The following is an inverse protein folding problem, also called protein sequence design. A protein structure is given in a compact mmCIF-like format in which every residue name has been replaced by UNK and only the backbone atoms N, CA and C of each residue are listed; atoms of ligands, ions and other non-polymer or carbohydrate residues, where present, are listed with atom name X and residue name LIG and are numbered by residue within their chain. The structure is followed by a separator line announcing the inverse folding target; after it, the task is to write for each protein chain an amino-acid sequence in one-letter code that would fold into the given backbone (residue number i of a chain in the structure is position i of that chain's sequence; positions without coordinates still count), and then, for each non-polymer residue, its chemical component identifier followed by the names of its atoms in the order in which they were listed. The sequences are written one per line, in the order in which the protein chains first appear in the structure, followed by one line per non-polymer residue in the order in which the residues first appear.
data_IF_523646687103
#
_entry.id   IF_523646687103
#
_cell.length_a   1.000
_cell.length_b   1.000
_cell.length_c   1.000
_cell.angle_alpha   90.00
_cell.angle_beta   90.00
_cell.angle_gamma   90.00
#
_symmetry.space_group_name_H-M   'P 1'
#
loop_
_entity.id
_entity.type
_entity.pdbx_description
1 polymer ?
#
# COMPACT_ATOMS: atom_id res chain seq x y z
N UNK A 1 25.95 25.82 21.13
CA UNK A 1 25.82 25.47 22.42
C UNK A 1 24.44 25.50 22.80
N UNK A 2 24.05 24.16 23.28
CA UNK A 2 23.92 22.93 23.31
C UNK A 2 22.63 22.08 23.33
N UNK A 3 22.68 21.01 22.75
CA UNK A 3 22.35 19.63 22.80
C UNK A 3 21.44 19.45 24.02
N UNK A 4 20.37 18.57 23.79
CA UNK A 4 19.69 16.75 23.99
C UNK A 4 19.08 17.15 25.35
N UNK A 5 17.89 16.57 25.77
CA UNK A 5 17.39 14.93 25.30
C UNK A 5 16.06 15.15 25.63
N UNK A 6 15.04 14.67 25.03
CA UNK A 6 14.47 13.22 25.97
C UNK A 6 13.34 12.73 24.59
N UNK A 7 13.00 11.01 24.97
CA UNK A 7 13.86 10.02 25.48
C UNK A 7 12.68 8.98 26.04
N UNK A 8 11.87 8.48 24.99
CA UNK A 8 11.33 6.80 26.00
C UNK A 8 11.15 5.69 24.72
N UNK A 9 12.69 4.82 25.05
CA UNK A 9 12.43 3.60 25.02
C UNK A 9 12.17 2.33 25.81
N UNK A 10 11.05 1.95 25.15
CA UNK A 10 10.75 0.51 26.07
C UNK A 10 11.50 -0.34 25.70
N UNK A 11 12.34 -1.21 27.02
CA UNK A 11 13.28 -2.09 26.82
C UNK A 11 12.33 -3.77 26.52
N UNK A 12 12.60 -4.47 25.38
CA UNK A 12 12.29 -5.65 25.33
C UNK A 12 13.66 -6.66 25.60
N UNK A 13 13.23 -7.50 26.94
CA UNK A 13 14.67 -8.35 27.10
C UNK A 13 14.73 -9.74 26.17
N UNK A 14 16.15 -9.29 25.59
CA UNK A 14 16.09 -10.78 25.03
C UNK A 14 17.25 -11.52 25.77
N UNK A 15 16.75 -12.52 26.26
CA UNK A 15 17.64 -13.92 27.15
C UNK A 15 19.25 -14.06 26.14
N UNK A 16 20.16 -13.93 26.43
CA UNK A 16 21.43 -14.11 25.77
C UNK A 16 21.82 -16.26 25.61
N UNK A 17 21.77 -16.83 25.01
CA UNK A 17 22.45 -18.08 25.64
C UNK A 17 23.84 -17.90 24.60
N UNK A 18 24.64 -18.15 25.69
CA UNK A 18 26.21 -17.56 24.99
C UNK A 18 26.59 -19.24 24.60
N UNK A 19 26.94 -19.55 23.74
CA UNK A 19 28.13 -20.22 22.78
C UNK A 19 29.69 -20.27 23.23
N UNK A 20 30.25 -20.63 23.80
CA UNK A 20 31.87 -20.09 23.61
C UNK A 20 32.29 -20.60 22.63
N UNK A 21 33.57 -20.04 21.53
CA UNK A 21 33.66 -20.42 20.44
C UNK A 21 34.71 -19.73 20.98
N UNK A 22 36.04 -20.72 21.34
CA UNK A 22 37.62 -20.75 21.24
C UNK A 22 38.44 -20.25 20.67
N UNK A 23 39.26 -18.91 21.44
CA UNK A 23 40.44 -18.43 20.60
C UNK A 23 41.13 -18.61 19.38
N UNK A 24 41.25 -18.05 18.37
CA UNK A 24 41.98 -17.35 17.74
C UNK A 24 42.12 -16.17 16.69
N UNK A 25 43.17 -15.57 16.70
CA UNK A 25 43.91 -14.28 15.91
C UNK A 25 42.65 -13.11 15.08
N UNK A 26 43.27 -12.31 16.13
CA UNK A 26 43.67 -11.01 14.83
C UNK A 26 42.58 -10.45 14.52
N UNK A 27 42.08 -9.02 14.56
CA UNK A 27 41.82 -7.96 13.78
C UNK A 27 39.81 -7.56 14.70
N UNK A 28 40.32 -6.16 14.71
CA UNK A 28 39.06 -5.53 15.04
C UNK A 28 38.05 -5.78 13.85
N UNK A 29 37.30 -5.76 13.61
CA UNK A 29 36.09 -5.49 12.67
C UNK A 29 34.61 -4.96 13.84
N UNK A 30 34.64 -4.15 14.18
CA UNK A 30 33.06 -3.49 14.60
C UNK A 30 32.13 -3.83 13.27
N UNK A 31 30.77 -5.04 13.95
CA UNK A 31 30.51 -5.68 13.59
C UNK A 31 29.78 -4.40 12.55
N UNK A 32 29.63 -4.04 11.24
CA UNK A 32 28.73 -2.70 10.82
C UNK A 32 27.53 -4.02 10.54
N UNK A 33 26.79 -3.12 11.44
CA UNK A 33 25.27 -3.16 11.40
C UNK A 33 24.68 -3.22 9.88
N UNK A 34 24.67 -4.36 9.23
CA UNK A 34 23.75 -4.62 8.20
C UNK A 34 22.85 -3.92 8.03
N UNK A 35 22.32 -2.47 7.34
CA UNK A 35 21.37 -1.91 7.04
C UNK A 35 19.93 -2.49 7.26
N UNK A 36 19.27 -2.77 7.65
CA UNK A 36 17.96 -3.55 7.47
C UNK A 36 17.33 -3.79 6.85
N UNK A 37 17.14 -4.86 5.72
CA UNK A 37 16.21 -4.63 4.01
C UNK A 37 15.36 -3.89 4.61
N UNK A 38 14.50 -2.40 3.65
CA UNK A 38 13.73 -2.00 3.63
C UNK A 38 12.98 -2.78 2.90
N UNK A 39 11.32 -3.00 3.29
CA UNK A 39 10.59 -3.87 2.77
C UNK A 39 10.53 -3.54 1.27
N UNK A 40 10.51 -4.98 0.82
CA UNK A 40 10.10 -4.95 -0.13
C UNK A 40 8.82 -3.95 -1.01
N UNK A 41 8.79 -3.23 -2.02
CA UNK A 41 7.44 -2.70 -2.29
C UNK A 41 6.77 -4.19 -3.21
N UNK A 42 5.58 -4.19 -2.68
CA UNK A 42 4.51 -4.80 -3.33
C UNK A 42 5.03 -4.89 -5.21
N UNK A 43 5.06 -6.00 -6.02
CA UNK A 43 4.96 -6.08 -7.27
C UNK A 43 3.26 -5.71 -7.71
N UNK A 44 3.37 -5.16 -9.15
CA UNK A 44 2.11 -4.83 -9.57
C UNK A 44 1.08 -5.35 -9.82
N UNK A 45 1.11 -7.27 -10.00
CA UNK A 45 0.71 -8.44 -10.20
C UNK A 45 0.13 -8.57 -8.99
N UNK A 46 0.94 -8.49 -7.52
CA UNK A 46 0.54 -8.73 -5.77
C UNK A 46 -0.81 -7.35 -5.66
N UNK A 47 -0.23 -6.44 -6.36
CA UNK A 47 -0.97 -5.37 -5.86
C UNK A 47 -2.48 -4.56 -6.59
N UNK A 48 -2.26 -5.68 -8.04
CA UNK A 48 -3.91 -5.71 -8.47
C UNK A 48 -4.56 -6.46 -8.23
N UNK A 49 -4.17 -8.00 -7.94
CA UNK A 49 -4.52 -8.92 -7.19
C UNK A 49 -5.43 -8.31 -5.42
N UNK A 50 -4.34 -7.78 -5.20
CA UNK A 50 -4.88 -6.76 -3.97
C UNK A 50 -6.18 -5.86 -3.66
N UNK A 51 -6.23 -5.39 -4.68
CA UNK A 51 -7.09 -3.89 -5.34
C UNK A 51 -8.45 -4.93 -5.56
N UNK A 52 -8.55 -5.72 -6.60
CA UNK A 52 -9.46 -6.45 -6.84
C UNK A 52 -10.29 -6.82 -6.51
N UNK A 53 -9.67 -7.93 -5.33
CA UNK A 53 -10.00 -8.13 -4.29
C UNK A 53 -10.88 -7.54 -3.32
N UNK A 54 -10.72 -6.50 -3.18
CA UNK A 54 -11.28 -5.35 -2.42
C UNK A 54 -12.53 -4.58 -3.17
N UNK A 55 -12.33 -4.82 -4.53
CA UNK A 55 -13.36 -4.42 -5.22
C UNK A 55 -14.55 -5.43 -5.03
N UNK A 56 -14.02 -7.08 -5.29
CA UNK A 56 -14.90 -8.12 -5.45
C UNK A 56 -15.59 -7.73 -3.53
N UNK A 57 -14.83 -7.79 -2.63
CA UNK A 57 -14.84 -7.52 -0.87
C UNK A 57 -16.37 -6.70 -1.01
N UNK A 58 -15.93 -5.37 -1.60
CA UNK A 58 -17.22 -4.19 -1.85
C UNK A 58 -18.37 -5.07 -2.29
N UNK A 59 -18.49 -5.77 -3.44
CA UNK A 59 -19.35 -6.34 -4.23
C UNK A 59 -20.34 -7.41 -3.25
N UNK A 60 -19.62 -8.05 -2.42
CA UNK A 60 -19.87 -9.37 -2.02
C UNK A 60 -20.39 -9.04 -0.24
N UNK A 61 -20.16 -7.98 -0.04
CA UNK A 61 -21.19 -7.09 1.11
C UNK A 61 -21.83 -6.03 0.88
N UNK A 62 -23.01 -5.90 1.46
CA UNK A 62 -23.88 -5.15 1.03
C UNK A 62 -23.97 -3.84 0.22
N UNK A 63 -22.93 -3.36 -0.57
CA UNK A 63 -22.64 -2.49 -1.28
C UNK A 63 -22.10 -1.19 0.02
N UNK A 64 -22.84 0.46 -0.60
CA UNK A 64 -22.92 1.49 0.07
C UNK A 64 -24.39 1.22 1.40
N UNK A 65 -24.48 1.36 2.77
CA UNK A 65 -26.11 1.76 2.59
C UNK A 65 -26.48 2.49 1.64
N UNK A 66 -28.06 3.18 1.80
CA UNK A 66 -28.25 4.41 0.92
C UNK A 66 -28.29 5.92 1.45
N UNK A 67 -28.51 5.34 3.06
CA UNK A 67 -27.79 7.18 3.98
C UNK A 67 -26.68 7.12 3.46
N UNK A 68 -26.01 8.53 3.43
CA UNK A 68 -25.31 9.44 3.14
C UNK A 68 -24.55 8.91 4.81
N UNK A 69 -22.81 9.69 4.55
CA UNK A 69 -22.05 9.36 5.74
C UNK A 69 -21.92 8.01 6.23
N UNK A 70 -22.68 7.03 5.44
CA UNK A 70 -22.22 5.10 6.34
C UNK A 70 -21.64 4.50 5.16
N UNK A 71 -21.26 5.31 4.11
CA UNK A 71 -20.16 4.33 3.05
C UNK A 71 -18.99 4.77 2.91
N UNK A 72 -18.24 5.26 4.27
CA UNK A 72 -16.73 6.22 3.83
C UNK A 72 -16.04 5.23 4.13
N UNK A 73 -16.23 4.05 4.96
CA UNK A 73 -15.48 3.18 5.45
C UNK A 73 -15.07 2.13 4.68
N UNK A 74 -16.17 1.44 3.14
CA UNK A 74 -15.77 0.64 2.07
C UNK A 74 -15.47 1.59 1.04
N UNK A 75 -15.79 2.91 0.98
CA UNK A 75 -15.43 4.03 0.05
C UNK A 75 -13.27 3.88 0.16
N UNK A 76 -13.28 4.18 1.13
CA UNK A 76 -11.58 3.99 1.70
C UNK A 76 -11.04 2.51 1.63
N UNK A 77 -11.82 1.62 1.92
CA UNK A 77 -11.20 0.04 1.89
C UNK A 77 -10.77 -0.24 0.66
N UNK A 78 -11.82 0.20 -0.28
CA UNK A 78 -11.03 0.29 -1.87
C UNK A 78 -10.13 1.05 -2.72
N UNK A 79 -10.40 2.28 -2.19
CA UNK A 79 -9.74 3.52 -2.17
C UNK A 79 -7.57 3.28 -1.86
N UNK A 80 -8.05 2.97 -0.52
CA UNK A 80 -6.41 2.43 0.17
C UNK A 80 -5.69 1.35 -0.82
N UNK A 81 -5.74 0.21 -1.40
CA UNK A 81 -5.65 -0.55 -2.15
C UNK A 81 -5.29 -0.04 -3.79
N UNK A 82 -5.73 0.86 -4.39
CA UNK A 82 -5.65 1.70 -5.24
C UNK A 82 -4.05 2.60 -5.29
N UNK A 83 -4.02 3.09 -4.14
CA UNK A 83 -2.88 3.82 -4.22
C UNK A 83 -1.54 3.08 -4.02
N UNK A 84 -1.92 1.44 -3.72
CA UNK A 84 -0.42 0.80 -3.36
C UNK A 84 -0.79 0.79 -4.69
N UNK A 85 -1.51 0.26 -5.94
CA UNK A 85 -1.37 -0.14 -7.07
C UNK A 85 -0.53 1.03 -8.19
N UNK A 86 -1.51 2.10 -7.66
CA UNK A 86 -0.60 3.26 -7.72
C UNK A 86 1.03 3.55 -8.21
N UNK A 87 1.25 3.28 -6.78
CA UNK A 87 2.80 3.18 -6.02
C UNK A 87 3.64 2.27 -7.16
N UNK A 88 2.84 0.98 -7.06
CA UNK A 88 3.28 -0.70 -7.84
C UNK A 88 3.68 0.03 -9.54
N UNK A 89 2.83 0.19 -10.30
CA UNK A 89 2.76 0.78 -11.43
C UNK A 89 3.41 1.94 -11.78
N UNK A 90 4.07 2.56 -11.20
CA UNK A 90 4.84 3.71 -11.02
C UNK A 90 6.18 3.37 -10.95
N UNK A 91 6.72 1.91 -10.11
CA UNK A 91 7.32 1.60 -9.94
C UNK A 91 8.11 0.58 -11.30
N UNK A 92 7.34 0.05 -11.84
CA UNK A 92 6.99 -0.66 -13.18
C UNK A 92 8.02 -0.55 -13.95
N UNK A 93 9.17 -0.65 -13.94
CA UNK A 93 9.80 -0.40 -15.08
C UNK A 93 9.97 -1.31 -16.77
N UNK A 94 8.93 -2.40 -16.52
CA UNK A 94 9.59 -3.14 -17.48
C UNK A 94 8.08 -2.63 -18.63
N UNK A 95 6.80 -2.42 -17.96
CA UNK A 95 5.18 -1.53 -18.54
C UNK A 95 5.57 -0.62 -18.46
N UNK A 96 5.84 0.27 -19.80
CA UNK A 96 5.99 1.99 -19.55
C UNK A 96 4.61 2.46 -19.31
N UNK A 97 5.04 4.29 -18.99
CA UNK A 97 3.68 4.79 -18.32
C UNK A 97 2.65 5.08 -19.26
N UNK A 98 3.03 4.94 -20.60
CA UNK A 98 2.12 5.19 -21.70
C UNK A 98 0.93 4.17 -21.77
N UNK A 99 1.50 2.83 -21.07
CA UNK A 99 0.60 1.78 -21.10
C UNK A 99 -0.56 1.76 -19.87
N UNK A 100 -0.19 2.12 -18.96
CA UNK A 100 -0.64 2.70 -17.70
C UNK A 100 -1.66 4.06 -17.91
N UNK A 101 -1.71 4.58 -19.30
CA UNK A 101 -2.62 6.15 -19.16
C UNK A 101 -3.82 5.82 -18.36
N UNK A 102 -4.94 5.06 -19.05
CA UNK A 102 -6.22 4.83 -18.50
C UNK A 102 -6.42 4.43 -17.38
N UNK A 103 -5.53 3.64 -16.68
CA UNK A 103 -5.80 2.82 -15.31
C UNK A 103 -5.25 4.29 -14.49
N UNK A 104 -4.27 5.47 -14.94
CA UNK A 104 -4.19 6.42 -13.97
C UNK A 104 -5.07 7.44 -13.90
N UNK A 105 -5.88 7.52 -15.04
CA UNK A 105 -7.10 8.90 -15.47
C UNK A 105 -8.35 8.15 -13.90
N UNK A 106 -8.19 6.76 -14.39
CA UNK A 106 -9.49 5.57 -12.67
C UNK A 106 -9.29 6.20 -11.53
N UNK A 107 -7.85 5.96 -11.56
CA UNK A 107 -7.18 6.10 -10.14
C UNK A 107 -7.39 7.15 -10.02
N UNK A 108 -7.26 8.61 -10.82
CA UNK A 108 -6.88 9.74 -10.27
C UNK A 108 -8.36 10.41 -9.79
N UNK A 109 -9.54 9.61 -10.83
CA UNK A 109 -11.03 9.96 -10.18
C UNK A 109 -11.75 9.60 -8.76
N UNK A 110 -10.62 8.05 -8.58
CA UNK A 110 -11.03 7.75 -7.08
C UNK A 110 -10.42 9.07 -6.25
N UNK A 111 -9.21 9.15 -6.61
CA UNK A 111 -8.83 9.84 -5.47
C UNK A 111 -9.25 11.22 -5.68
N UNK A 112 -9.38 12.11 -6.47
CA UNK A 112 -10.72 12.92 -6.20
C UNK A 112 -11.86 12.66 -5.38
N UNK A 113 -12.53 12.10 -5.83
CA UNK A 113 -13.81 11.07 -5.27
C UNK A 113 -13.22 11.14 -3.64
N UNK A 114 -12.49 10.95 -3.25
CA UNK A 114 -12.21 10.55 -1.84
C UNK A 114 -11.40 12.22 -1.25
N UNK A 115 -10.94 13.13 -1.91
CA UNK A 115 -10.54 14.43 -1.94
C UNK A 115 -11.49 14.76 -0.80
N UNK A 116 -12.99 14.85 -1.44
CA UNK A 116 -14.11 15.34 -1.06
C UNK A 116 -14.06 15.29 0.80
N UNK A 117 -13.93 14.37 1.22
CA UNK A 117 -13.65 13.82 2.55
C UNK A 117 -14.43 13.44 3.54
N UNK A 118 -15.68 12.95 2.77
CA UNK A 118 -16.59 12.57 3.37
C UNK A 118 -17.43 11.85 2.40
N UNK A 119 -18.44 11.19 3.06
CA UNK A 119 -18.95 9.96 2.08
C UNK A 119 -20.33 10.76 1.34
N UNK A 120 -20.42 11.16 0.25
CA UNK A 120 -21.74 11.99 -0.15
C UNK A 120 -22.47 10.91 -1.59
N UNK A 121 -23.44 11.34 -1.76
CA UNK A 121 -23.97 10.53 -3.33
C UNK A 121 -22.84 10.67 -4.38
N UNK A 122 -22.60 12.26 -4.38
CA UNK A 122 -21.79 12.42 -5.84
C UNK A 122 -20.26 11.82 -5.73
N UNK A 123 -19.53 11.34 -4.50
CA UNK A 123 -18.43 11.33 -4.86
C UNK A 123 -18.21 9.57 -5.00
N UNK A 124 -19.57 8.70 -4.39
CA UNK A 124 -19.58 7.51 -4.34
C UNK A 124 -19.08 6.78 -5.68
N UNK A 125 -19.69 7.42 -7.19
CA UNK A 125 -19.65 6.99 -8.64
C UNK A 125 -18.00 6.79 -8.73
N UNK A 126 -17.82 8.20 -8.12
CA UNK A 126 -16.00 8.75 -8.83
C UNK A 126 -14.79 7.63 -7.79
N UNK A 127 -15.57 7.29 -6.77
CA UNK A 127 -14.43 6.27 -6.19
C UNK A 127 -14.68 4.67 -6.28
N UNK A 128 -16.15 4.08 -6.40
CA UNK A 128 -16.11 2.81 -6.48
C UNK A 128 -16.95 2.34 -7.74
N UNK A 129 -16.97 3.55 -8.42
CA UNK A 129 -17.40 3.06 -10.03
C UNK A 129 -15.69 2.62 -10.92
N UNK A 130 -14.90 4.47 -10.44
CA UNK A 130 -14.17 4.22 -11.09
C UNK A 130 -13.01 2.70 -10.73
N UNK A 131 -13.57 2.54 -9.64
CA UNK A 131 -13.00 1.56 -9.07
C UNK A 131 -13.42 -0.06 -9.57
N UNK A 132 -14.50 -0.57 -10.24
CA UNK A 132 -14.80 -1.35 -11.12
C UNK A 132 -14.16 -1.14 -12.36
N UNK A 133 -14.46 0.12 -13.26
CA UNK A 133 -13.74 0.46 -14.52
C UNK A 133 -12.55 -0.48 -14.27
N UNK A 134 -11.59 0.32 -12.90
CA UNK A 134 -10.24 0.16 -12.86
C UNK A 134 -9.57 -1.55 -13.07
N UNK A 135 -10.40 -2.28 -12.21
CA UNK A 135 -10.52 -3.48 -11.96
C UNK A 135 -10.92 -4.57 -13.09
N UNK A 136 -11.79 -4.05 -14.42
CA UNK A 136 -12.10 -4.72 -15.44
C UNK A 136 -11.07 -4.24 -16.46
N UNK A 137 -10.55 -2.75 -16.50
CA UNK A 137 -9.28 -2.55 -16.81
C UNK A 137 -7.98 -3.78 -17.17
N UNK A 138 -7.90 -3.66 -15.59
CA UNK A 138 -6.39 -4.45 -15.05
C UNK A 138 -6.84 -5.95 -16.54
N UNK A 139 -8.01 -6.48 -15.88
CA UNK A 139 -8.39 -7.85 -16.20
C UNK A 139 -8.36 -7.52 -18.07
N UNK A 140 -8.52 -6.66 -18.76
CA UNK A 140 -8.60 -6.89 -20.27
C UNK A 140 -6.77 -6.65 -20.08
N UNK A 141 -5.87 -5.72 -19.63
CA UNK A 141 -4.61 -5.08 -19.93
C UNK A 141 -3.97 -5.92 -18.78
N UNK A 142 -3.79 -7.45 -18.66
CA UNK A 142 -2.94 -7.94 -17.77
C UNK A 142 -0.87 -7.43 -17.81
N UNK A 143 -0.97 -8.02 -17.20
CA UNK A 143 0.45 -7.46 -16.67
C UNK A 143 1.21 -8.62 -16.29
N UNK A 144 2.88 -8.81 -16.89
CA UNK A 144 3.43 -9.85 -16.86
C UNK A 144 4.88 -9.51 -16.19
#
# INVERSE_FOLDING_TARGET
MGRITWGRTVAGVLVAVAVLGTSACGGEAEAQKKPAAKPKAPTVVAATKTFQDAVTTFDTTDGCPKATGECWDKMTAVADPAKVLRKAMNADKKTGPAFWREAYVLLDKMDKGMAVGEDTFTNRPDVLGSAHDLSDWLDENPVQ
#
